data_IF_322478699340
#
_entry.id   IF_322478699340
#
_cell.length_a   1.000
_cell.length_b   1.000
_cell.length_c   1.000
_cell.angle_alpha   90.00
_cell.angle_beta   90.00
_cell.angle_gamma   90.00
#
_symmetry.space_group_name_H-M   'P 1'
#
loop_
_entity.id
_entity.type
_entity.pdbx_description
1 polymer ?
#
# COMPACT_ATOMS: atom_id res chain seq x y z
N UNK A 1 -1.54 -12.87 10.49
CA UNK A 1 -0.44 -12.53 9.67
C UNK A 1 -1.61 -11.67 8.21
N UNK A 2 -1.37 -10.39 8.86
CA UNK A 2 -2.10 -9.63 7.45
C UNK A 2 -1.19 -9.85 5.99
N UNK A 3 -1.54 -9.61 5.18
CA UNK A 3 -0.73 -9.23 3.71
C UNK A 3 -0.51 -8.57 3.97
N UNK A 4 1.31 -8.46 3.06
CA UNK A 4 2.42 -7.37 2.74
C UNK A 4 2.38 -6.79 2.06
N UNK A 5 2.54 -5.43 1.15
CA UNK A 5 3.47 -5.42 -0.17
C UNK A 5 4.97 -5.16 0.17
N UNK A 6 5.30 -5.66 -0.90
CA UNK A 6 6.71 -6.14 -1.49
C UNK A 6 7.20 -5.25 -2.99
N UNK A 7 7.95 -4.63 -2.72
CA UNK A 7 8.56 -4.18 -4.24
C UNK A 7 10.00 -5.13 -4.98
N UNK A 8 9.70 -5.45 -6.26
CA UNK A 8 10.72 -6.26 -6.94
C UNK A 8 10.81 -5.39 -7.77
N UNK A 9 12.31 -5.88 -8.14
CA UNK A 9 12.23 -5.20 -10.02
C UNK A 9 11.68 -6.42 -10.56
N UNK A 10 11.50 -5.98 -12.03
CA UNK A 10 11.18 -7.08 -12.84
C UNK A 10 11.53 -8.06 -12.96
N UNK A 11 12.91 -8.04 -13.02
CA UNK A 11 13.84 -9.51 -12.99
C UNK A 11 13.58 -10.52 -11.82
N UNK A 12 12.56 -9.92 -10.95
CA UNK A 12 12.41 -10.61 -9.42
C UNK A 12 13.69 -10.97 -8.69
N UNK A 13 14.62 -9.27 -8.82
CA UNK A 13 15.98 -9.42 -7.58
C UNK A 13 15.14 -8.37 -7.06
N UNK A 14 16.17 -7.98 -5.68
CA UNK A 14 15.65 -6.85 -5.15
C UNK A 14 14.45 -6.93 -3.94
N UNK A 15 13.83 -7.85 -4.03
CA UNK A 15 12.82 -7.57 -3.52
C UNK A 15 12.77 -6.98 -1.90
N UNK A 16 12.25 -5.83 -1.81
CA UNK A 16 12.10 -5.18 -0.26
C UNK A 16 10.56 -5.44 -0.10
N UNK A 17 10.72 -5.27 1.60
CA UNK A 17 8.68 -5.19 1.90
C UNK A 17 9.01 -3.66 1.99
N UNK A 18 7.59 -2.70 1.35
CA UNK A 18 7.18 -1.53 1.53
C UNK A 18 6.04 -1.56 2.44
N UNK A 19 5.60 -2.33 2.75
CA UNK A 19 4.95 -2.65 4.43
C UNK A 19 5.46 -3.37 5.60
N UNK A 20 5.10 -3.27 6.58
CA UNK A 20 5.63 -3.94 7.56
C UNK A 20 4.55 -3.97 9.28
N UNK A 21 3.56 -3.63 8.66
CA UNK A 21 2.76 -3.88 10.25
C UNK A 21 1.97 -5.32 10.00
N UNK A 22 2.40 -5.97 11.01
CA UNK A 22 1.67 -6.94 10.97
C UNK A 22 0.11 -7.20 11.55
N UNK A 23 -0.58 -5.98 12.06
CA UNK A 23 -1.53 -5.55 12.50
C UNK A 23 -2.66 -5.20 11.02
N UNK A 24 -2.12 -4.90 10.15
CA UNK A 24 -2.65 -4.40 8.83
C UNK A 24 -2.33 -4.94 7.77
N UNK A 25 -3.30 -5.33 6.77
CA UNK A 25 -3.21 -5.74 5.58
C UNK A 25 -3.28 -4.77 4.50
N UNK A 26 -2.89 -5.03 3.45
CA UNK A 26 -2.69 -4.15 2.34
C UNK A 26 -3.34 -4.72 1.38
N UNK A 27 -3.92 -4.46 0.35
CA UNK A 27 -4.19 -4.79 -1.01
C UNK A 27 -4.63 -3.79 -2.16
N UNK A 28 -4.81 -4.05 -2.92
CA UNK A 28 -5.56 -3.44 -4.89
C UNK A 28 -4.15 -2.43 -4.71
N UNK A 29 -3.13 -2.40 -5.18
CA UNK A 29 -2.19 -1.85 -5.24
C UNK A 29 -2.35 -1.36 -6.44
N UNK A 30 -2.38 0.31 -6.49
CA UNK A 30 -2.04 0.77 -8.23
C UNK A 30 -0.88 1.73 -8.23
N UNK A 31 -0.15 1.95 -9.27
CA UNK A 31 0.97 2.90 -9.50
C UNK A 31 0.47 3.61 -10.02
N UNK A 32 1.48 5.08 -9.25
CA UNK A 32 0.85 6.20 -9.92
C UNK A 32 1.62 6.13 -11.66
N UNK A 33 1.12 7.60 -11.79
CA UNK A 33 2.20 7.21 -13.69
C UNK A 33 3.40 7.68 -14.19
N UNK A 34 3.85 8.26 -12.76
CA UNK A 34 5.58 8.84 -12.92
C UNK A 34 6.20 7.82 -12.00
N UNK A 35 5.32 6.57 -12.10
CA UNK A 35 6.28 5.67 -11.29
C UNK A 35 6.86 6.26 -9.90
N UNK A 36 6.52 7.58 -9.61
CA UNK A 36 7.09 7.41 -7.70
C UNK A 36 6.27 7.31 -6.72
N UNK A 37 5.26 6.98 -6.94
CA UNK A 37 4.28 6.35 -5.62
C UNK A 37 3.28 4.86 -6.19
N UNK A 38 2.63 4.15 -4.85
CA UNK A 38 1.89 3.44 -5.16
C UNK A 38 0.73 3.81 -3.84
N UNK A 39 -0.34 3.48 -4.54
CA UNK A 39 -1.79 3.68 -3.54
C UNK A 39 -1.89 2.52 -3.26
N UNK A 40 -2.84 2.64 -2.33
CA UNK A 40 -3.36 0.99 -1.67
C UNK A 40 -4.17 1.15 -0.65
N UNK A 41 -4.95 -0.15 -0.45
CA UNK A 41 -6.61 0.33 0.03
C UNK A 41 -5.80 -0.98 1.42
N UNK A 42 -5.65 0.06 2.50
CA UNK A 42 -5.42 -0.60 4.42
C UNK A 42 -6.79 -1.05 4.78
N UNK A 43 -6.54 -2.41 5.91
CA UNK A 43 -7.34 -3.42 6.48
C UNK A 43 -7.01 -3.18 7.92
N UNK A 44 -7.26 -2.82 8.92
CA UNK A 44 -7.06 -2.78 10.10
C UNK A 44 -7.33 -4.51 10.50
N UNK A 45 -6.57 -5.62 11.02
CA UNK A 45 -6.70 -6.77 11.60
C UNK A 45 -7.33 -6.48 13.21
N UNK A 46 -6.44 -5.38 13.87
CA UNK A 46 -6.57 -5.29 15.12
C UNK A 46 -7.58 -4.33 15.05
N UNK A 47 -8.95 -3.97 14.40
CA UNK A 47 -10.41 -3.60 14.31
C UNK A 47 -10.81 -3.80 13.41
N UNK A 48 -11.21 -5.10 13.54
CA UNK A 48 -12.01 -6.01 12.00
C UNK A 48 -13.56 -4.77 11.37
N UNK A 49 -14.22 -4.09 12.14
CA UNK A 49 -15.04 -3.31 12.25
C UNK A 49 -14.52 -1.56 11.50
N UNK A 50 -13.47 -1.72 11.45
CA UNK A 50 -13.13 -0.39 11.03
C UNK A 50 -12.97 -0.27 9.43
N UNK A 51 -13.05 0.61 8.95
CA UNK A 51 -14.06 1.40 7.48
C UNK A 51 -12.04 1.27 6.67
N UNK A 52 -12.04 0.33 5.60
CA UNK A 52 -10.74 0.24 4.85
C UNK A 52 -10.46 1.86 4.63
N UNK A 53 -8.72 1.93 4.74
CA UNK A 53 -8.24 3.62 4.19
C UNK A 53 -7.70 3.39 2.91
N UNK A 54 -7.42 4.64 2.60
CA UNK A 54 -5.92 4.47 1.25
C UNK A 54 -4.66 4.75 1.74
N UNK A 55 -3.88 4.05 1.85
CA UNK A 55 -2.45 4.80 2.11
C UNK A 55 -1.70 4.51 0.97
N UNK A 56 -1.12 5.53 0.88
CA UNK A 56 0.53 5.86 -0.05
C UNK A 56 1.73 5.47 0.24
N UNK A 57 2.61 4.79 -0.72
CA UNK A 57 3.95 4.87 -0.09
C UNK A 57 4.37 5.69 -1.10
N UNK A 58 5.28 6.20 -0.68
CA UNK A 58 6.79 6.59 -1.73
C UNK A 58 7.71 5.81 -2.22
N UNK A 59 8.22 5.34 -3.58
CA UNK A 59 9.11 4.57 -4.00
C UNK A 59 10.47 5.05 -3.59
N UNK A 60 11.01 5.89 -3.54
CA UNK A 60 12.04 6.17 -3.30
C UNK A 60 12.42 6.29 -1.84
N UNK A 61 11.99 6.92 -0.88
CA UNK A 61 12.21 6.51 0.19
C UNK A 61 11.57 5.56 1.34
N UNK A 62 10.06 4.57 0.39
CA UNK A 62 9.62 3.85 1.50
C UNK A 62 8.74 4.60 2.85
N UNK A 63 8.35 5.28 2.77
CA UNK A 63 7.38 6.15 3.57
C UNK A 63 6.23 5.90 2.91
N UNK A 64 5.49 5.29 3.88
CA UNK A 64 4.04 4.68 3.99
C UNK A 64 3.51 5.79 4.81
N UNK A 65 2.51 6.24 3.88
CA UNK A 65 1.46 7.32 4.87
C UNK A 65 -0.12 7.23 4.34
N UNK A 66 -1.23 7.24 5.35
CA UNK A 66 -2.49 7.44 4.98
C UNK A 66 -2.85 8.56 4.21
N UNK A 67 -3.67 8.66 3.04
CA UNK A 67 -3.88 9.57 2.71
C UNK A 67 -5.68 10.28 2.64
N UNK A 68 -6.46 8.76 2.63
CA UNK A 68 -7.81 9.04 2.55
C UNK A 68 -8.50 8.33 4.03
N UNK A 69 -9.38 8.52 4.54
CA UNK A 69 -10.05 7.84 5.60
C UNK A 69 -11.60 7.64 5.82
N UNK A 70 -12.72 7.43 5.44
CA UNK A 70 -12.66 6.05 4.94
C UNK A 70 -12.29 6.12 3.33
N UNK A 71 -11.95 4.71 2.67
CA UNK A 71 -11.42 4.83 1.42
C UNK A 71 -11.22 3.52 0.80
N UNK A 72 -11.78 3.34 -0.43
CA UNK A 72 -11.38 2.22 -1.60
C UNK A 72 -11.43 2.41 -2.89
N UNK A 73 -10.27 1.19 -2.99
CA UNK A 73 -10.51 1.03 -4.76
C UNK A 73 -9.66 2.21 -5.25
N UNK A 74 -8.48 2.50 -4.83
CA UNK A 74 -7.74 3.59 -5.19
C UNK A 74 -7.37 3.33 -6.86
N UNK A 75 -7.48 4.07 -7.54
CA UNK A 75 -7.18 4.04 -9.26
C UNK A 75 -5.87 5.66 -9.08
N UNK A 76 -5.48 5.57 -10.05
CA UNK A 76 -4.41 7.06 -10.61
C UNK A 76 -5.35 7.38 -12.19
N UNK A 77 -5.92 8.93 -12.12
CA UNK A 77 -6.50 9.15 -13.34
C UNK A 77 -5.42 9.57 -14.31
N UNK A 78 -5.20 9.61 -15.34
CA UNK A 78 -3.90 9.98 -16.26
C UNK A 78 -4.20 11.38 -16.44
#
# INVERSE_FOLDING_TARGET
MGKQLWLMRADGRGATAVTADADMHFSQPAWSPDSGQIVMQGYSLAEPDAEPALWLVDVATGELRKIVSPGTQPEWLP
#
